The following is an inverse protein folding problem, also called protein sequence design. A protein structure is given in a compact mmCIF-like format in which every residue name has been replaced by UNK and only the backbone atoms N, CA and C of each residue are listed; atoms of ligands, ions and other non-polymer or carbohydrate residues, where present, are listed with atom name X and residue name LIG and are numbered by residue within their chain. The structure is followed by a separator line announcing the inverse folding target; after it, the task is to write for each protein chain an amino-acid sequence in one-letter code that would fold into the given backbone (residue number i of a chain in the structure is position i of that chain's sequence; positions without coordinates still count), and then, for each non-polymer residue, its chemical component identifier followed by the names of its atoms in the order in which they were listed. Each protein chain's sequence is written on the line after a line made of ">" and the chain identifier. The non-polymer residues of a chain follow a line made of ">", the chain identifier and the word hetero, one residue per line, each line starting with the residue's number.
data_IF_874265871822
#
_entry.id   IF_874265871822
#
_cell.length_a   1.000
_cell.length_b   1.000
_cell.length_c   1.000
_cell.angle_alpha   90.00
_cell.angle_beta   90.00
_cell.angle_gamma   90.00
#
_symmetry.space_group_name_H-M   'P 1'
#
loop_
_entity.id
_entity.type
_entity.pdbx_description
1 polymer ?
#
# COMPACT_ATOMS: atom_id res chain seq x y z
N UNK A 1 -50.06 -13.41 -50.88
CA UNK A 1 -49.24 -14.17 -50.69
C UNK A 1 -48.30 -14.37 -49.34
N UNK A 2 -48.51 -14.77 -48.61
CA UNK A 2 -47.60 -15.19 -47.11
C UNK A 2 -46.74 -13.69 -46.20
N UNK A 3 -47.04 -13.48 -45.49
CA UNK A 3 -46.96 -12.69 -44.28
C UNK A 3 -45.54 -13.45 -43.39
N UNK A 4 -44.49 -12.53 -43.05
CA UNK A 4 -43.72 -12.75 -42.13
C UNK A 4 -43.73 -11.57 -41.14
N UNK A 5 -43.55 -11.26 -40.02
CA UNK A 5 -43.63 -10.70 -39.00
C UNK A 5 -42.02 -11.42 -38.34
N UNK A 6 -41.42 -10.01 -38.44
CA UNK A 6 -40.18 -10.33 -37.00
C UNK A 6 -39.98 -9.24 -36.24
N UNK A 7 -40.25 -9.68 -34.89
CA UNK A 7 -40.04 -8.88 -33.82
C UNK A 7 -38.53 -8.71 -34.15
N UNK A 8 -37.95 -7.54 -33.77
CA UNK A 8 -36.82 -7.18 -33.02
C UNK A 8 -36.29 -6.25 -32.16
N UNK A 9 -36.70 -6.76 -30.52
CA UNK A 9 -36.60 -5.88 -29.53
C UNK A 9 -35.35 -4.77 -29.37
N UNK A 10 -35.64 -3.57 -29.08
CA UNK A 10 -35.32 -2.55 -28.39
C UNK A 10 -34.65 -3.57 -27.52
N UNK A 11 -33.12 -2.89 -27.61
CA UNK A 11 -31.81 -2.65 -26.70
C UNK A 11 -31.28 -1.73 -26.96
N UNK A 12 -31.98 -0.67 -26.03
CA UNK A 12 -31.26 0.58 -25.50
C UNK A 12 -29.89 0.11 -25.07
N UNK A 13 -28.63 0.48 -25.04
CA UNK A 13 -27.82 0.79 -24.29
C UNK A 13 -27.91 1.86 -23.90
N UNK A 14 -28.57 1.11 -22.42
CA UNK A 14 -28.43 2.39 -21.49
C UNK A 14 -26.46 2.52 -20.91
N UNK A 15 -26.02 3.83 -21.69
CA UNK A 15 -25.11 3.59 -20.76
C UNK A 15 -24.47 3.98 -19.00
N UNK A 16 -24.82 2.54 -18.27
CA UNK A 16 -24.42 2.42 -16.97
C UNK A 16 -23.25 3.04 -16.49
N UNK A 17 -23.53 4.14 -16.70
CA UNK A 17 -22.44 5.06 -15.73
C UNK A 17 -22.41 4.05 -14.03
N UNK A 18 -21.80 3.73 -14.46
CA UNK A 18 -21.45 2.83 -12.66
C UNK A 18 -20.46 4.25 -12.49
N UNK A 19 -20.86 5.32 -11.81
CA UNK A 19 -20.38 6.01 -10.67
C UNK A 19 -21.52 5.04 -9.49
N UNK A 20 -20.81 4.18 -9.16
CA UNK A 20 -21.09 3.58 -7.96
C UNK A 20 -20.28 4.19 -7.05
N UNK A 21 -20.69 5.27 -6.60
CA UNK A 21 -20.86 5.60 -5.18
C UNK A 21 -19.69 5.87 -4.40
N UNK A 22 -18.72 6.82 -4.26
CA UNK A 22 -18.44 7.08 -2.93
C UNK A 22 -19.30 6.66 -2.23
N UNK A 23 -19.55 5.95 -1.25
CA UNK A 23 -19.28 6.17 0.03
C UNK A 23 -18.28 6.65 0.81
N UNK A 24 -18.18 8.24 0.24
CA UNK A 24 -17.98 9.38 1.16
C UNK A 24 -18.99 8.74 2.55
N UNK A 25 -18.94 7.82 3.36
CA UNK A 25 -19.44 7.65 4.46
C UNK A 25 -18.52 9.09 5.14
N UNK A 26 -19.15 10.28 5.57
CA UNK A 26 -19.20 11.12 6.45
C UNK A 26 -18.47 10.56 7.54
N UNK A 27 -17.45 10.31 7.78
CA UNK A 27 -16.83 9.64 8.80
C UNK A 27 -16.45 10.88 9.98
N UNK A 28 -16.97 11.94 9.25
CA UNK A 28 -16.74 12.64 11.19
C UNK A 28 -18.27 13.10 11.75
N UNK A 29 -19.43 11.96 11.52
CA UNK A 29 -20.70 12.30 11.88
C UNK A 29 -21.30 11.05 12.67
N UNK A 30 -20.03 10.55 13.76
CA UNK A 30 -20.51 9.82 15.61
C UNK A 30 -19.57 10.17 16.17
N UNK A 31 -19.05 11.26 16.56
CA UNK A 31 -17.87 11.77 17.41
C UNK A 31 -18.64 12.39 18.26
N UNK A 32 -19.88 12.61 18.70
CA UNK A 32 -20.48 13.27 19.39
C UNK A 32 -21.80 13.04 20.25
N UNK A 33 -21.67 11.27 20.48
CA UNK A 33 -22.96 11.23 21.19
C UNK A 33 -22.54 9.97 21.84
N UNK A 34 -21.39 9.52 23.04
CA UNK A 34 -21.89 9.59 24.21
C UNK A 34 -20.94 9.17 25.38
N UNK A 35 -20.16 10.22 25.83
CA UNK A 35 -19.89 10.70 26.74
C UNK A 35 -19.98 10.26 28.13
N UNK A 36 -20.79 9.16 28.53
CA UNK A 36 -21.20 8.55 29.34
C UNK A 36 -21.03 6.96 29.84
N UNK A 37 -20.03 6.51 28.69
CA UNK A 37 -20.07 5.08 28.96
C UNK A 37 -18.00 4.88 28.47
N UNK A 38 -17.14 5.70 29.03
CA UNK A 38 -15.85 5.61 29.00
C UNK A 38 -15.14 5.57 30.83
N UNK A 39 -14.11 4.39 30.36
CA UNK A 39 -13.30 4.30 31.20
C UNK A 39 -11.91 4.04 31.01
N UNK A 40 -10.62 4.49 32.28
CA UNK A 40 -9.81 4.50 31.77
C UNK A 40 -8.69 3.24 31.64
N UNK A 41 -7.33 3.26 31.17
CA UNK A 41 -6.46 2.04 30.71
C UNK A 41 -6.30 1.03 31.51
N UNK A 42 -6.12 1.82 33.01
CA UNK A 42 -6.08 1.02 34.23
C UNK A 42 -7.49 0.01 34.30
N UNK A 43 -8.40 0.81 34.45
CA UNK A 43 -9.89 -0.11 33.73
C UNK A 43 -9.42 -1.29 32.49
N UNK A 44 -8.92 -1.08 31.47
CA UNK A 44 -9.09 -1.77 30.18
C UNK A 44 -8.16 -2.84 30.99
N UNK A 45 -6.83 -2.66 31.51
CA UNK A 45 -5.68 -3.52 31.79
C UNK A 45 -6.65 -4.58 33.19
N UNK A 46 -7.67 -4.44 33.42
CA UNK A 46 -8.17 -4.84 34.67
C UNK A 46 -8.88 -5.77 34.29
N UNK A 47 -9.34 -5.62 33.36
CA UNK A 47 -10.51 -5.84 32.43
C UNK A 47 -10.10 -7.32 31.23
N UNK A 48 -8.81 -6.80 30.89
CA UNK A 48 -7.93 -7.34 30.19
C UNK A 48 -6.97 -8.49 31.01
N UNK A 49 -7.08 -8.59 32.55
CA UNK A 49 -6.07 -9.15 32.87
C UNK A 49 -6.90 -10.86 33.35
N UNK A 50 -8.15 -10.95 33.14
CA UNK A 50 -8.68 -11.86 33.51
C UNK A 50 -8.35 -13.60 32.77
N UNK A 51 -7.78 -14.63 33.19
CA UNK A 51 -7.70 -15.83 32.72
C UNK A 51 -8.13 -16.47 32.26
N UNK A 52 -8.51 -15.72 30.69
CA UNK A 52 -9.40 -16.25 29.54
C UNK A 52 -8.13 -15.87 28.38
N UNK A 53 -8.52 -16.88 27.61
CA UNK A 53 -7.85 -16.93 26.13
C UNK A 53 -9.26 -15.38 25.11
N UNK A 54 -10.17 -15.51 25.48
CA UNK A 54 -10.96 -14.57 24.89
C UNK A 54 -11.40 -13.33 25.47
N UNK A 55 -11.66 -12.23 25.12
CA UNK A 55 -11.96 -11.21 26.30
C UNK A 55 -13.08 -10.19 25.27
N UNK A 56 -13.91 -9.46 25.47
CA UNK A 56 -14.69 -8.58 24.97
C UNK A 56 -14.51 -7.06 25.56
N UNK A 57 -14.45 -5.87 25.01
CA UNK A 57 -14.68 -4.90 25.22
C UNK A 57 -15.87 -4.47 25.79
N UNK A 58 -16.40 -3.59 26.76
CA UNK A 58 -17.70 -3.36 26.70
C UNK A 58 -18.29 -1.82 27.16
N UNK A 59 -17.00 -1.08 26.73
CA UNK A 59 -17.33 0.91 26.82
C UNK A 59 -15.94 1.04 25.96
N UNK A 60 -15.65 2.33 25.86
CA UNK A 60 -14.70 3.10 25.17
C UNK A 60 -14.06 3.09 26.51
N UNK A 61 -12.54 3.23 26.10
CA UNK A 61 -11.57 3.59 26.98
C UNK A 61 -10.57 4.61 26.74
N UNK A 62 -10.09 5.68 27.16
CA UNK A 62 -9.52 6.74 26.95
C UNK A 62 -8.54 7.08 28.22
N UNK A 63 -7.52 7.17 27.73
CA UNK A 63 -6.16 7.52 28.52
C UNK A 63 -6.03 9.06 29.44
N UNK A 64 -6.24 8.26 30.85
CA UNK A 64 -6.13 9.25 31.72
C UNK A 64 -4.37 9.60 32.12
N UNK A 65 -3.92 10.74 31.67
CA UNK A 65 -2.39 10.92 32.15
C UNK A 65 -2.57 11.19 33.47
N UNK A 66 -3.30 11.47 34.75
CA UNK A 66 -2.97 11.65 35.75
C UNK A 66 -2.94 9.80 36.74
N UNK A 67 -3.93 9.07 35.97
CA UNK A 67 -3.66 7.75 36.42
C UNK A 67 -3.30 6.45 35.76
N UNK A 68 -2.65 6.90 34.36
CA UNK A 68 -2.39 5.67 33.29
C UNK A 68 -1.08 5.84 32.79
N UNK A 69 -0.12 6.56 34.12
CA UNK A 69 1.29 6.70 33.65
C UNK A 69 1.97 5.84 33.55
N UNK A 70 1.89 4.50 34.16
CA UNK A 70 2.54 2.93 34.30
C UNK A 70 2.11 2.65 32.59
N UNK A 71 1.12 3.07 31.86
CA UNK A 71 0.66 2.32 30.99
C UNK A 71 1.09 3.32 29.31
N UNK A 72 2.18 4.07 29.71
CA UNK A 72 3.07 4.76 28.39
C UNK A 72 3.53 4.12 27.55
N UNK A 73 3.91 2.78 27.77
CA UNK A 73 4.19 2.02 27.00
C UNK A 73 3.56 0.89 26.45
N UNK A 74 2.12 1.32 26.61
CA UNK A 74 1.39 0.15 26.32
C UNK A 74 0.57 -0.91 27.18
N UNK A 75 -0.98 -1.13 27.60
CA UNK A 75 -0.76 -2.40 28.05
C UNK A 75 -0.36 -3.81 27.48
N UNK A 76 0.12 -4.70 28.50
CA UNK A 76 0.85 -5.50 28.24
C UNK A 76 -0.20 -6.94 27.64
N UNK A 77 0.00 -7.11 26.59
CA UNK A 77 -0.86 -8.65 26.32
C UNK A 77 0.20 -9.63 25.78
N UNK A 78 0.36 -10.57 26.96
CA UNK A 78 1.72 -11.47 26.95
C UNK A 78 0.66 -13.09 26.85
N UNK A 79 -0.25 -12.82 26.46
CA UNK A 79 -0.52 -14.24 26.52
C UNK A 79 -1.22 -15.22 25.18
N UNK A 80 -0.33 -16.40 24.63
CA UNK A 80 -0.44 -16.96 23.64
C UNK A 80 -2.10 -17.38 23.00
N UNK A 81 -2.41 -16.97 21.59
CA UNK A 81 -3.89 -17.67 20.91
C UNK A 81 -4.92 -16.76 21.94
N UNK A 82 -4.86 -15.96 22.29
CA UNK A 82 -5.63 -14.50 22.17
C UNK A 82 -6.14 -13.85 21.34
N UNK A 83 -7.36 -14.00 22.01
CA UNK A 83 -8.89 -12.81 21.01
C UNK A 83 -9.98 -11.79 22.11
N UNK A 84 -9.36 -10.51 21.35
CA UNK A 84 -10.23 -9.20 22.09
C UNK A 84 -10.57 -9.19 20.49
N UNK A 85 -12.72 -9.41 20.73
CA UNK A 85 -12.95 -8.95 20.19
C UNK A 85 -13.65 -6.73 20.71
N UNK A 86 -13.80 -6.10 20.16
CA UNK A 86 -13.77 -4.59 20.32
C UNK A 86 -15.57 -4.14 20.37
N UNK A 87 -16.44 -5.02 20.17
CA UNK A 87 -17.47 -5.18 19.69
C UNK A 87 -17.97 -3.13 19.47
N UNK A 88 -16.97 -3.10 18.94
CA UNK A 88 -16.87 -1.50 17.72
C UNK A 88 -16.53 -0.40 18.74
N UNK A 89 -15.93 -0.55 20.37
CA UNK A 89 -15.49 0.14 21.09
C UNK A 89 -14.10 0.64 20.43
N UNK A 90 -13.79 1.98 20.91
CA UNK A 90 -12.87 2.94 21.03
C UNK A 90 -11.41 2.86 22.14
N UNK A 91 -10.41 2.86 21.37
CA UNK A 91 -9.29 2.91 22.55
C UNK A 91 -8.63 4.13 22.29
N UNK A 92 -8.53 5.03 23.23
CA UNK A 92 -8.24 6.18 22.68
C UNK A 92 -6.78 6.99 23.01
N UNK A 93 -5.77 6.97 22.84
CA UNK A 93 -4.61 6.88 23.90
C UNK A 93 -4.07 8.58 23.90
N UNK A 94 -4.85 9.42 23.51
CA UNK A 94 -5.08 11.02 23.38
C UNK A 94 -3.55 11.64 22.88
N UNK A 95 -2.95 10.58 22.18
CA UNK A 95 -1.31 11.28 21.71
C UNK A 95 -0.31 11.13 23.03
N UNK A 96 -0.85 10.42 24.24
CA UNK A 96 -0.09 10.61 25.31
C UNK A 96 0.57 8.81 25.75
N UNK A 97 0.50 7.97 24.27
CA UNK A 97 0.91 6.49 25.09
C UNK A 97 0.99 5.65 23.80
N UNK A 98 1.90 4.66 23.63
CA UNK A 98 1.35 3.46 23.03
C UNK A 98 -0.29 2.72 23.80
N UNK A 99 -1.01 2.07 22.91
CA UNK A 99 -2.03 1.28 23.52
C UNK A 99 -1.98 -0.45 23.74
N UNK A 100 -0.93 -1.04 23.21
CA UNK A 100 -0.99 -2.45 23.46
C UNK A 100 0.57 -2.79 23.22
N UNK A 101 1.27 -2.92 24.12
CA UNK A 101 2.55 -4.00 24.01
C UNK A 101 2.38 -5.37 24.31
N UNK A 102 2.39 -6.27 22.41
CA UNK A 102 2.14 -7.50 22.40
C UNK A 102 3.62 -8.63 22.38
N UNK A 103 3.55 -8.96 23.45
CA UNK A 103 4.73 -10.11 23.69
C UNK A 103 4.77 -11.51 23.21
N UNK A 104 3.78 -11.85 23.36
CA UNK A 104 2.92 -13.13 22.68
C UNK A 104 2.86 -13.46 21.20
N UNK A 105 2.41 -14.66 20.56
CA UNK A 105 2.06 -14.85 19.45
C UNK A 105 0.66 -15.43 19.29
N UNK A 106 -0.08 -14.89 17.94
CA UNK A 106 -1.31 -15.71 17.60
C UNK A 106 -1.89 -14.97 18.57
N UNK A 107 -1.62 -13.37 18.48
CA UNK A 107 -3.10 -12.71 19.24
C UNK A 107 -3.96 -12.13 17.78
N UNK A 108 -5.57 -11.86 18.32
CA UNK A 108 -6.23 -12.14 17.51
C UNK A 108 -6.94 -10.75 18.04
N UNK A 109 -6.95 -9.32 17.41
CA UNK A 109 -7.67 -8.19 17.75
C UNK A 109 -8.71 -7.99 16.67
N UNK A 110 -9.88 -7.83 16.95
CA UNK A 110 -10.85 -7.57 16.44
C UNK A 110 -12.10 -6.91 16.15
N UNK A 111 -12.78 -5.96 16.02
CA UNK A 111 -13.84 -5.14 15.76
C UNK A 111 -13.70 -3.78 17.04
N UNK A 112 -12.33 -3.26 16.82
CA UNK A 112 -11.96 -1.78 17.47
C UNK A 112 -11.21 -1.42 16.67
N UNK A 113 -11.46 -0.05 17.05
CA UNK A 113 -10.87 1.68 17.17
C UNK A 113 -10.05 1.63 18.00
N UNK A 114 -8.64 1.82 17.33
CA UNK A 114 -7.21 2.48 17.98
C UNK A 114 -6.86 3.80 17.71
N UNK A 115 -6.58 5.01 18.21
CA UNK A 115 -6.75 6.37 17.82
C UNK A 115 -6.14 6.65 18.96
N UNK A 116 -5.13 7.80 18.68
CA UNK A 116 -4.14 9.15 18.90
C UNK A 116 -3.33 8.22 19.96
N UNK A 117 -2.65 7.15 19.00
CA UNK A 117 -1.78 6.43 19.85
C UNK A 117 -0.26 6.80 19.71
N UNK A 118 0.50 7.49 20.89
CA UNK A 118 1.86 7.76 19.83
C UNK A 118 2.85 7.55 21.24
N UNK A 119 4.45 6.96 19.84
CA UNK A 119 5.26 6.04 20.67
C UNK A 119 6.44 6.26 20.02
N UNK A 120 7.70 5.48 20.76
CA UNK A 120 8.87 5.02 19.29
C UNK A 120 8.50 4.38 18.49
N UNK A 121 7.78 3.31 18.54
CA UNK A 121 7.33 2.47 17.53
C UNK A 121 6.25 1.81 17.85
N UNK A 122 5.38 1.48 16.90
CA UNK A 122 4.32 1.20 17.10
C UNK A 122 3.18 2.47 17.88
N UNK A 123 2.87 3.29 17.36
CA UNK A 123 2.03 4.20 18.02
C UNK A 123 1.13 3.58 18.40
N UNK A 124 0.19 3.03 18.27
CA UNK A 124 -1.21 2.47 18.67
C UNK A 124 -0.26 0.65 19.05
N UNK A 125 0.44 0.19 18.49
CA UNK A 125 0.23 -1.19 18.42
C UNK A 125 2.24 -1.84 18.63
N UNK A 126 2.47 -2.09 19.29
CA UNK A 126 3.62 -3.11 18.83
C UNK A 126 3.95 -4.39 19.65
N UNK A 127 4.03 -5.35 18.52
CA UNK A 127 4.16 -6.47 18.35
C UNK A 127 5.23 -7.54 18.07
N UNK A 128 5.45 -8.14 18.97
CA UNK A 128 7.03 -9.04 18.79
C UNK A 128 7.24 -9.87 17.86
N UNK A 129 5.45 -10.35 17.32
CA UNK A 129 5.51 -11.81 16.58
C UNK A 129 4.59 -11.04 15.56
N UNK A 130 4.16 -11.87 14.53
CA UNK A 130 2.64 -11.71 13.74
C UNK A 130 1.40 -11.16 14.79
N UNK A 131 0.78 -11.13 13.89
CA UNK A 131 -0.89 -10.57 14.61
C UNK A 131 -2.01 -10.62 13.59
N UNK A 132 -3.34 -10.94 14.31
CA UNK A 132 -4.29 -10.84 13.31
C UNK A 132 -4.93 -9.30 13.65
N UNK A 133 -5.17 -8.59 12.91
CA UNK A 133 -6.24 -7.20 12.88
C UNK A 133 -7.39 -7.59 12.09
N UNK A 134 -8.25 -7.53 12.60
CA UNK A 134 -9.71 -8.11 11.89
C UNK A 134 -10.82 -7.32 11.76
N UNK A 135 -11.36 -6.56 10.78
CA UNK A 135 -12.42 -5.24 10.98
C UNK A 135 -11.84 -4.21 12.36
N UNK A 136 -10.27 -3.77 12.88
CA UNK A 136 -10.20 -2.90 13.21
C UNK A 136 -9.80 -1.49 12.46
N UNK A 137 -10.12 -0.20 13.31
CA UNK A 137 -9.75 1.04 12.56
C UNK A 137 -8.66 1.21 13.47
N UNK A 138 -7.54 2.32 12.02
CA UNK A 138 -6.48 2.89 13.61
C UNK A 138 -6.24 4.45 12.77
N UNK A 139 -6.41 4.65 13.56
CA UNK A 139 -6.32 6.48 12.83
C UNK A 139 -5.57 7.39 13.67
N UNK A 140 -5.35 8.33 13.44
CA UNK A 140 -4.17 9.60 13.54
C UNK A 140 -3.40 8.64 14.98
N UNK A 141 -2.64 7.81 14.60
CA UNK A 141 -1.59 6.92 15.72
C UNK A 141 -0.15 7.52 14.95
N UNK A 142 0.71 7.79 15.72
CA UNK A 142 2.19 8.17 15.76
C UNK A 142 2.91 7.47 15.83
N UNK A 143 3.76 7.70 15.25
CA UNK A 143 5.41 6.82 15.68
C UNK A 143 6.52 7.47 15.46
N UNK A 144 7.71 7.99 16.89
CA UNK A 144 8.79 8.35 16.48
C UNK A 144 9.64 8.29 15.36
N UNK A 145 9.61 6.73 15.43
CA UNK A 145 10.21 5.92 14.24
C UNK A 145 9.74 4.90 13.27
N UNK A 146 9.34 4.24 14.05
CA UNK A 146 8.46 2.93 12.76
C UNK A 146 7.08 2.66 13.38
N UNK A 147 6.20 2.36 11.85
CA UNK A 147 5.27 1.86 12.38
C UNK A 147 4.03 2.65 13.56
N UNK A 148 3.57 3.69 12.15
CA UNK A 148 2.34 4.75 12.65
C UNK A 148 1.34 4.17 13.70
N UNK A 149 1.09 3.40 12.79
CA UNK A 149 0.05 2.31 14.07
C UNK A 149 0.74 1.14 14.39
N UNK A 150 1.62 0.47 13.85
CA UNK A 150 1.61 -0.96 14.63
C UNK A 150 3.28 -1.25 13.77
N UNK A 151 4.02 -1.64 15.05
CA UNK A 151 5.26 -1.96 14.80
C UNK A 151 4.97 -3.46 14.83
N UNK A 152 5.83 -4.56 14.40
CA UNK A 152 5.82 -5.78 14.20
C UNK A 152 7.59 -6.31 14.09
N UNK A 153 8.09 -6.54 15.11
CA UNK A 153 9.25 -6.79 16.13
C UNK A 153 10.13 -8.31 14.88
N UNK A 154 9.34 -9.42 14.94
CA UNK A 154 10.14 -10.25 14.69
C UNK A 154 8.82 -10.98 13.31
N UNK A 155 8.70 -11.13 12.48
CA UNK A 155 7.38 -11.81 11.61
C UNK A 155 8.80 -12.91 10.82
N UNK A 156 7.86 -14.29 10.99
CA UNK A 156 8.26 -15.35 10.20
C UNK A 156 6.67 -16.18 9.90
N UNK A 157 5.81 -15.53 9.80
CA UNK A 157 4.43 -15.94 9.09
C UNK A 157 3.22 -15.96 10.63
N UNK A 158 1.76 -16.19 9.91
CA UNK A 158 0.88 -15.61 8.79
C UNK A 158 0.01 -14.66 9.06
N UNK A 159 0.52 -13.64 9.47
CA UNK A 159 -0.46 -12.51 9.88
C UNK A 159 -1.90 -12.69 9.03
N UNK A 160 -2.86 -12.40 9.43
CA UNK A 160 -4.41 -11.75 8.68
C UNK A 160 -4.69 -10.76 8.82
N UNK A 161 -4.17 -9.41 8.28
CA UNK A 161 -4.44 -7.96 8.47
C UNK A 161 -6.45 -8.24 7.45
N UNK A 162 -6.97 -7.33 7.83
CA UNK A 162 -8.06 -7.05 7.16
C UNK A 162 -9.10 -5.77 8.21
N UNK A 163 -8.15 -4.69 7.79
CA UNK A 163 -8.50 -3.66 8.69
C UNK A 163 -8.33 -2.62 8.02
N UNK A 164 -8.59 -0.76 8.90
CA UNK A 164 -8.47 0.01 8.00
C UNK A 164 -7.51 0.84 8.76
N UNK A 165 -6.43 1.72 7.96
CA UNK A 165 -5.62 2.23 8.15
C UNK A 165 -5.42 3.81 7.97
N UNK A 166 -6.19 4.94 8.98
CA UNK A 166 -6.01 6.43 8.39
C UNK A 166 -5.05 6.98 9.18
N UNK A 167 -4.63 8.32 8.53
CA UNK A 167 -3.68 9.12 8.87
C UNK A 167 -2.34 8.70 9.95
N UNK A 168 -2.11 7.75 9.50
CA UNK A 168 -1.24 7.09 10.72
C UNK A 168 0.10 7.55 10.01
N UNK A 169 0.94 8.20 11.23
CA UNK A 169 2.66 8.32 10.72
C UNK A 169 3.25 8.28 11.12
N UNK A 170 4.65 8.05 10.99
CA UNK A 170 5.82 7.84 11.14
C UNK A 170 6.92 8.45 10.10
N UNK A 171 8.60 7.94 10.61
CA UNK A 171 10.07 7.94 10.10
C UNK A 171 9.49 7.09 8.84
N UNK A 172 9.35 5.70 9.36
CA UNK A 172 9.42 4.61 8.38
C UNK A 172 8.16 3.79 8.51
N UNK A 173 7.24 3.33 7.75
CA UNK A 173 6.15 2.58 7.16
C UNK A 173 4.80 3.46 8.38
N UNK A 174 4.03 4.52 7.59
CA UNK A 174 3.15 5.28 8.20
C UNK A 174 2.31 4.43 9.13
N UNK A 175 1.84 3.66 8.49
CA UNK A 175 0.60 2.56 9.30
C UNK A 175 1.22 1.49 9.67
N UNK A 176 2.33 0.65 8.91
CA UNK A 176 2.40 -0.43 9.35
C UNK A 176 4.29 -0.48 9.07
N UNK A 177 4.57 -1.15 9.94
CA UNK A 177 6.46 -1.51 10.06
C UNK A 177 6.55 -2.85 10.10
N UNK A 178 7.11 -3.54 9.19
CA UNK A 178 7.73 -4.78 9.63
C UNK A 178 8.95 -5.02 9.61
N UNK A 179 9.63 -5.54 10.83
CA UNK A 179 11.32 -5.05 10.65
C UNK A 179 12.24 -6.05 10.55
N UNK A 180 11.40 -7.41 10.66
CA UNK A 180 12.56 -9.05 10.72
C UNK A 180 11.76 -9.12 8.75
N UNK A 181 11.73 -10.50 8.45
CA UNK A 181 11.83 -11.68 7.08
C UNK A 181 9.87 -11.42 7.43
N UNK A 182 8.99 -11.35 6.64
CA UNK A 182 7.95 -11.92 6.82
C UNK A 182 7.12 -12.71 5.56
N UNK A 183 6.43 -14.03 5.92
CA UNK A 183 6.30 -14.96 5.02
C UNK A 183 4.42 -15.15 4.97
N UNK A 184 3.97 -15.18 4.25
CA UNK A 184 2.81 -16.01 3.43
C UNK A 184 1.81 -15.13 4.36
N UNK A 185 1.77 -14.07 4.50
CA UNK A 185 0.58 -13.20 5.31
C UNK A 185 -0.28 -12.62 4.62
N UNK A 186 -1.56 -12.61 4.47
CA UNK A 186 -2.49 -12.57 3.77
C UNK A 186 -3.37 -10.65 3.97
N UNK A 187 -2.99 -9.71 3.45
CA UNK A 187 -3.26 -8.20 3.77
C UNK A 187 -4.23 -8.12 2.69
N UNK A 188 -5.37 -7.62 3.47
CA UNK A 188 -6.55 -7.42 2.46
C UNK A 188 -7.42 -5.85 3.45
N UNK A 189 -6.54 -5.23 3.44
CA UNK A 189 -6.97 -3.60 3.77
C UNK A 189 -6.87 -3.13 3.27
N UNK A 190 -7.45 -1.38 4.06
CA UNK A 190 -7.52 0.30 3.24
C UNK A 190 -6.28 0.91 4.06
N UNK A 191 -5.63 1.57 3.04
CA UNK A 191 -4.54 2.24 3.80
C UNK A 191 -4.86 3.50 3.42
N UNK A 192 -5.13 4.65 3.86
CA UNK A 192 -5.83 6.25 3.56
C UNK A 192 -5.14 7.37 4.04
N UNK A 193 -4.36 8.15 2.81
CA UNK A 193 -3.56 9.42 3.86
C UNK A 193 -2.25 8.97 4.82
N UNK A 194 -2.20 7.61 5.09
CA UNK A 194 -0.90 7.85 5.62
C UNK A 194 0.51 8.13 5.54
N UNK A 195 1.21 8.52 6.31
CA UNK A 195 1.93 9.88 5.91
C UNK A 195 3.46 8.75 6.74
N UNK A 196 4.64 8.90 5.55
CA UNK A 196 6.02 8.44 5.99
C UNK A 196 7.20 9.51 6.08
N UNK A 197 7.50 9.90 6.99
CA UNK A 197 9.11 10.94 6.54
C UNK A 197 9.71 10.63 5.35
N UNK A 198 10.22 9.63 5.78
CA UNK A 198 11.07 8.91 4.74
C UNK A 198 10.76 7.74 3.66
N UNK A 199 10.57 6.76 4.16
CA UNK A 199 9.88 5.46 3.47
C UNK A 199 8.88 4.75 3.76
N UNK A 200 8.04 4.21 2.83
CA UNK A 200 6.81 3.40 3.10
C UNK A 200 5.40 4.07 3.55
N UNK A 201 5.11 5.37 2.98
CA UNK A 201 4.29 6.15 3.22
C UNK A 201 2.68 5.30 4.03
N UNK A 202 2.49 4.66 3.72
CA UNK A 202 1.59 3.21 4.07
C UNK A 202 2.42 1.98 5.01
N UNK A 203 3.30 1.06 3.99
CA UNK A 203 3.94 0.14 4.79
C UNK A 203 5.20 0.01 4.42
N UNK A 204 6.14 -0.89 5.52
CA UNK A 204 7.29 -0.49 5.05
C UNK A 204 8.16 -1.75 5.58
N UNK A 205 8.96 -2.63 4.61
CA UNK A 205 9.44 -4.12 5.01
C UNK A 205 10.93 -4.32 4.44
N UNK A 206 11.14 -3.87 6.24
CA UNK A 206 12.88 -4.15 6.21
C UNK A 206 13.61 -5.08 6.00
N UNK A 207 12.82 -6.64 6.54
CA UNK A 207 13.50 -7.91 5.94
C UNK A 207 13.32 -8.04 5.16
N UNK A 208 13.21 -9.50 4.57
CA UNK A 208 12.93 -10.46 3.72
C UNK A 208 11.35 -10.76 3.08
N UNK A 209 10.76 -10.32 2.13
CA UNK A 209 9.18 -10.61 2.19
C UNK A 209 8.80 -11.26 1.10
N UNK A 210 7.92 -12.49 1.45
CA UNK A 210 8.05 -13.64 0.35
C UNK A 210 6.91 -14.33 1.02
N UNK A 211 6.32 -14.42 -0.42
CA UNK A 211 4.78 -14.79 -0.67
C UNK A 211 3.37 -14.37 0.52
N UNK A 212 3.56 -13.04 0.69
CA UNK A 212 2.19 -12.64 1.31
C UNK A 212 1.12 -12.00 0.23
N UNK A 213 0.35 -12.19 -0.08
CA UNK A 213 -0.77 -11.82 -0.43
C UNK A 213 -1.74 -10.08 0.04
N UNK A 214 -1.63 -9.52 -1.05
CA UNK A 214 -2.18 -8.43 -1.09
C UNK A 214 -3.36 -8.04 -2.06
N UNK A 215 -4.69 -8.03 -1.26
CA UNK A 215 -5.80 -7.44 -1.82
C UNK A 215 -6.52 -6.36 -1.34
N UNK A 216 -5.65 -5.16 -1.26
CA UNK A 216 -5.89 -4.05 -0.63
C UNK A 216 -5.73 -2.49 -1.57
N UNK A 217 -6.29 -1.77 -0.73
CA UNK A 217 -6.57 -0.67 -1.40
C UNK A 217 -5.96 0.92 -0.82
N UNK A 218 -4.83 1.46 -1.34
CA UNK A 218 -3.71 2.36 -0.77
C UNK A 218 -3.96 4.08 -1.97
N UNK A 219 -4.54 4.61 -1.03
CA UNK A 219 -5.16 5.92 -1.23
C UNK A 219 -4.25 6.99 -0.42
N UNK A 220 -3.90 7.74 -1.09
CA UNK A 220 -3.02 8.95 -0.67
C UNK A 220 -1.99 8.81 0.18
N UNK A 221 -1.23 7.95 -0.21
CA UNK A 221 -0.04 7.52 0.78
C UNK A 221 1.11 8.39 0.54
N UNK A 222 1.64 8.83 1.38
CA UNK A 222 3.04 9.48 1.13
C UNK A 222 4.14 9.58 1.75
N UNK A 223 5.72 9.39 1.34
CA UNK A 223 6.55 9.33 1.64
C UNK A 223 6.97 10.73 1.42
N UNK A 224 7.31 11.55 2.41
CA UNK A 224 7.83 12.63 1.99
C UNK A 224 9.06 13.38 1.54
N UNK A 225 10.02 12.29 2.05
CA UNK A 225 11.49 12.85 1.46
C UNK A 225 11.88 11.44 0.63
N UNK A 226 11.79 10.24 0.66
CA UNK A 226 12.16 9.25 0.06
C UNK A 226 11.59 8.55 -0.80
N UNK A 227 11.21 7.11 -0.40
CA UNK A 227 10.49 6.06 -1.79
C UNK A 227 9.76 5.30 -1.30
N UNK A 228 8.48 5.04 -2.07
CA UNK A 228 7.41 4.19 -1.49
C UNK A 228 6.30 5.05 -1.02
N UNK A 229 5.60 5.69 -1.84
CA UNK A 229 4.46 6.38 -0.77
C UNK A 229 3.79 5.69 -0.46
N UNK A 230 3.39 4.04 -0.88
CA UNK A 230 2.24 3.50 -0.25
C UNK A 230 3.47 2.29 0.09
N UNK A 231 4.02 1.89 -0.80
CA UNK A 231 4.75 0.72 -0.08
C UNK A 231 5.97 0.59 -0.12
N UNK A 232 6.97 0.16 0.68
CA UNK A 232 8.24 0.12 0.41
C UNK A 232 9.19 -1.68 1.16
N UNK A 233 10.11 -2.27 0.32
CA UNK A 233 10.70 -3.09 0.20
C UNK A 233 12.14 -2.78 -0.14
N UNK A 234 13.13 -3.48 1.44
CA UNK A 234 14.52 -2.89 1.25
C UNK A 234 14.99 -4.07 1.02
N UNK A 235 14.49 -5.19 1.09
CA UNK A 235 15.73 -5.86 1.04
C UNK A 235 14.78 -7.30 -0.46
N UNK A 236 14.64 -8.41 -0.43
CA UNK A 236 14.27 -9.31 -1.05
C UNK A 236 13.08 -9.52 -0.79
N UNK A 237 12.26 -9.30 -2.21
CA UNK A 237 10.70 -9.03 -2.23
C UNK A 237 9.94 -10.18 -3.13
N UNK A 238 9.39 -11.15 -2.69
CA UNK A 238 8.28 -12.22 -3.78
C UNK A 238 7.27 -11.94 -3.34
N UNK A 239 6.25 -10.81 -3.56
CA UNK A 239 4.56 -11.04 -3.47
C UNK A 239 3.75 -11.03 -4.49
N UNK A 240 2.52 -11.53 -4.07
CA UNK A 240 1.57 -11.92 -4.99
C UNK A 240 0.47 -10.37 -4.70
N UNK A 241 0.74 -9.54 -5.59
CA UNK A 241 -0.67 -8.51 -5.19
C UNK A 241 -1.42 -8.38 -6.59
N UNK A 242 -2.60 -8.44 -5.99
CA UNK A 242 -4.02 -8.85 -6.81
C UNK A 242 -4.92 -8.25 -6.32
N UNK A 243 -6.01 -8.07 -7.19
CA UNK A 243 -6.80 -7.28 -7.32
C UNK A 243 -6.91 -5.68 -6.35
N UNK A 244 -5.82 -5.05 -6.17
CA UNK A 244 -5.19 -4.10 -5.69
C UNK A 244 -5.41 -2.73 -5.83
N UNK A 245 -5.64 -1.50 -5.66
CA UNK A 245 -5.56 -0.07 -6.35
C UNK A 245 -4.77 0.99 -5.17
N UNK A 246 -3.94 1.50 -5.97
CA UNK A 246 -2.72 2.18 -6.04
C UNK A 246 -2.92 3.47 -6.60
N UNK A 247 -3.75 4.65 -5.78
CA UNK A 247 -4.39 5.84 -6.18
C UNK A 247 -3.58 6.76 -5.59
N UNK A 248 -3.11 7.91 -5.99
CA UNK A 248 -3.08 9.23 -5.56
C UNK A 248 -1.55 9.21 -4.57
N UNK A 249 -1.10 8.01 -4.75
CA UNK A 249 -0.09 8.44 -3.42
C UNK A 249 1.50 8.97 -4.19
N UNK A 250 2.04 9.18 -3.11
CA UNK A 250 3.63 10.78 -3.76
C UNK A 250 4.47 10.04 -2.62
N UNK A 251 5.94 9.74 -3.71
CA UNK A 251 6.83 9.63 -2.86
C UNK A 251 8.25 10.40 -4.07
N UNK A 252 9.12 10.53 -3.61
CA UNK A 252 10.58 10.90 -4.41
C UNK A 252 10.87 9.87 -5.75
N UNK A 253 10.72 8.39 -5.62
CA UNK A 253 10.48 7.21 -5.70
C UNK A 253 9.50 6.64 -5.72
N UNK A 254 9.19 5.90 -6.86
CA UNK A 254 8.06 4.55 -7.21
C UNK A 254 6.73 4.85 -5.52
N UNK A 255 5.88 5.98 -6.04
CA UNK A 255 4.81 6.35 -5.82
C UNK A 255 4.09 5.52 -5.18
N UNK A 256 3.69 4.41 -5.89
CA UNK A 256 3.15 3.23 -5.30
C UNK A 256 3.81 2.41 -4.80
N UNK A 257 4.96 1.71 -5.41
CA UNK A 257 6.06 0.62 -4.90
C UNK A 257 7.50 0.99 -4.96
N UNK A 258 8.00 1.01 -4.25
CA UNK A 258 9.41 0.75 -4.10
C UNK A 258 10.13 -0.10 -3.86
N UNK A 259 11.14 -1.00 -4.88
CA UNK A 259 11.50 -1.80 -4.46
C UNK A 259 12.70 -1.83 -3.91
N UNK A 260 13.39 -1.49 -3.41
CA UNK A 260 15.43 -1.32 -3.46
C UNK A 260 16.33 -1.98 -3.56
N UNK A 261 15.90 -3.54 -3.20
CA UNK A 261 16.70 -4.70 -3.32
C UNK A 261 16.11 -5.77 -4.69
N UNK A 262 16.43 -6.46 -4.96
CA UNK A 262 16.14 -7.81 -5.71
C UNK A 262 14.41 -8.18 -5.39
N UNK A 263 13.83 -8.71 -6.38
CA UNK A 263 12.41 -8.81 -6.45
C UNK A 263 11.78 -9.04 -7.82
N UNK A 264 11.10 -10.39 -7.28
CA UNK A 264 10.55 -11.46 -8.23
C UNK A 264 8.84 -11.73 -7.96
N UNK A 265 8.01 -10.51 -7.97
CA UNK A 265 6.63 -9.69 -7.75
C UNK A 265 6.09 -10.66 -8.71
N UNK A 266 4.23 -10.76 -8.62
CA UNK A 266 3.36 -10.90 -9.24
C UNK A 266 2.27 -9.81 -8.92
N UNK A 267 2.27 -8.71 -9.93
CA UNK A 267 1.35 -8.13 -9.91
C UNK A 267 0.02 -8.48 -11.09
N UNK A 268 -1.07 -8.93 -10.24
CA UNK A 268 -2.16 -8.96 -11.02
C UNK A 268 -3.75 -8.18 -10.77
N UNK A 269 -4.15 -8.05 -12.08
CA UNK A 269 -5.43 -7.50 -12.37
C UNK A 269 -5.18 -5.96 -11.10
N UNK A 270 -4.64 -4.83 -11.07
CA UNK A 270 -4.30 -4.49 -10.27
C UNK A 270 -4.26 -2.78 -11.19
N UNK A 271 -4.80 -1.75 -10.07
CA UNK A 271 -4.89 -0.50 -10.55
C UNK A 271 -3.89 0.55 -9.78
N UNK A 272 -3.32 0.90 -10.78
CA UNK A 272 -2.29 1.77 -10.39
C UNK A 272 -2.78 3.41 -11.04
N UNK A 273 -3.18 4.53 -10.29
CA UNK A 273 -3.91 5.35 -10.90
C UNK A 273 -3.57 6.63 -10.18
N UNK A 274 -2.99 7.83 -11.11
CA UNK A 274 -2.49 9.33 -10.25
C UNK A 274 -1.28 9.32 -9.39
N UNK A 275 -0.24 8.44 -9.18
CA UNK A 275 0.88 8.08 -8.39
C UNK A 275 1.62 9.33 -8.76
N UNK A 276 2.50 9.76 -7.81
CA UNK A 276 2.85 10.66 -8.28
C UNK A 276 4.45 10.87 -7.75
N UNK A 277 5.59 10.37 -8.12
CA UNK A 277 6.88 10.47 -8.23
C UNK A 277 7.26 11.50 -8.18
N UNK A 278 8.14 12.57 -7.40
CA UNK A 278 8.52 13.97 -7.15
C UNK A 278 9.84 13.84 -8.86
N UNK A 279 10.73 12.13 -8.58
CA UNK A 279 11.85 12.21 -9.70
C UNK A 279 11.15 11.01 -10.49
N UNK A 280 11.18 9.50 -10.30
CA UNK A 280 11.46 8.38 -11.06
C UNK A 280 9.92 7.07 -10.68
N UNK A 281 9.45 6.86 -11.91
CA UNK A 281 8.48 5.87 -11.40
C UNK A 281 7.57 6.26 -10.27
N UNK A 282 6.61 6.90 -11.71
CA UNK A 282 5.50 7.80 -10.54
C UNK A 282 4.54 6.22 -10.19
N UNK A 283 4.85 5.55 -10.36
CA UNK A 283 4.21 4.31 -9.91
C UNK A 283 4.80 3.13 -8.96
N UNK A 284 5.52 2.55 -9.86
CA UNK A 284 6.71 1.53 -9.60
C UNK A 284 7.87 1.94 -9.62
N UNK A 285 8.94 1.87 -8.76
CA UNK A 285 10.28 1.80 -9.05
C UNK A 285 11.38 0.67 -8.16
N UNK A 286 11.73 0.04 -9.26
CA UNK A 286 13.38 -1.18 -9.16
C UNK A 286 14.76 0.03 -9.11
N UNK A 287 15.29 -0.03 -8.51
CA UNK A 287 16.43 0.13 -7.55
C UNK A 287 17.82 -0.71 -8.22
N UNK A 288 17.29 -2.16 -7.78
CA UNK A 288 18.41 -2.97 -7.80
C UNK A 288 17.97 -3.95 -8.80
N UNK A 289 18.81 -5.03 -9.62
CA UNK A 289 18.49 -6.05 -10.41
C UNK A 289 16.90 -6.77 -10.03
N UNK A 290 16.30 -7.03 -10.93
CA UNK A 290 15.47 -7.66 -10.82
C UNK A 290 15.30 -8.62 -11.75
N UNK A 291 13.95 -9.87 -11.46
CA UNK A 291 13.91 -10.95 -11.71
C UNK A 291 12.96 -11.29 -11.77
N UNK A 292 12.11 -12.05 -13.07
CA UNK A 292 10.71 -12.61 -13.19
C UNK A 292 9.48 -11.82 -12.68
N UNK A 293 8.81 -10.73 -13.00
CA UNK A 293 8.20 -9.90 -12.70
C UNK A 293 7.31 -10.17 -13.52
N UNK A 294 6.06 -10.40 -12.93
CA UNK A 294 5.08 -10.42 -13.83
C UNK A 294 3.63 -9.28 -13.51
N UNK A 295 3.23 -8.69 -14.52
CA UNK A 295 2.38 -7.41 -14.79
C UNK A 295 0.79 -7.80 -15.24
N UNK A 296 0.03 -7.52 -14.55
CA UNK A 296 -1.51 -7.60 -15.40
C UNK A 296 -2.38 -6.57 -14.26
N UNK A 297 -3.16 -5.64 -15.75
CA UNK A 297 -3.53 -4.42 -15.22
C UNK A 297 -3.74 -2.80 -15.60
N UNK A 298 -4.37 -2.19 -15.17
CA UNK A 298 -3.35 -0.77 -15.67
C UNK A 298 -2.86 0.44 -14.76
N UNK A 299 -1.97 0.93 -15.64
CA UNK A 299 -1.09 2.01 -15.16
C UNK A 299 -1.60 3.21 -15.66
N UNK A 300 -2.68 4.27 -15.43
CA UNK A 300 -3.19 5.20 -15.47
C UNK A 300 -2.88 6.88 -14.70
N UNK A 301 -2.67 7.79 -15.86
CA UNK A 301 -2.22 8.92 -15.39
C UNK A 301 -1.09 9.11 -13.92
N UNK A 302 -0.22 8.35 -14.34
CA UNK A 302 0.76 8.51 -12.85
C UNK A 302 1.81 9.21 -13.58
N UNK A 303 2.85 9.61 -12.93
CA UNK A 303 3.86 10.90 -12.66
C UNK A 303 4.90 10.56 -12.50
N UNK A 304 6.23 10.80 -13.05
CA UNK A 304 7.24 10.77 -12.67
C UNK A 304 7.73 12.50 -12.98
N UNK A 305 7.51 13.39 -12.51
CA UNK A 305 7.74 14.71 -12.21
C UNK A 305 8.90 15.31 -13.35
N UNK A 306 10.15 14.90 -12.96
CA UNK A 306 11.10 15.63 -13.27
C UNK A 306 12.39 14.28 -14.13
N UNK A 307 11.82 12.91 -13.39
CA UNK A 307 12.96 12.07 -14.03
C UNK A 307 12.09 10.89 -15.06
N UNK A 308 12.28 10.13 -14.96
CA UNK A 308 11.79 8.85 -15.55
C UNK A 308 10.97 7.86 -15.49
N UNK A 309 10.19 7.15 -16.04
CA UNK A 309 9.37 6.39 -16.31
C UNK A 309 8.03 6.79 -15.46
N UNK A 310 7.24 7.51 -16.20
CA UNK A 310 5.85 7.60 -15.73
C UNK A 310 4.97 7.04 -14.88
N UNK A 311 4.86 5.54 -15.30
CA UNK A 311 4.60 4.63 -14.62
C UNK A 311 5.58 3.65 -14.10
N UNK A 312 6.46 3.23 -14.41
CA UNK A 312 7.47 2.39 -14.29
C UNK A 312 9.10 2.94 -14.67
N UNK A 313 9.63 2.61 -13.78
CA UNK A 313 11.11 2.73 -13.81
C UNK A 313 12.03 1.43 -12.96
N UNK A 314 13.02 0.87 -14.01
CA UNK A 314 14.20 0.20 -13.89
C UNK A 314 15.57 1.23 -13.56
N UNK A 315 16.39 0.81 -12.78
CA UNK A 315 17.06 1.40 -12.52
C UNK A 315 18.52 0.84 -12.69
N UNK A 316 18.63 -0.46 -12.68
CA UNK A 316 19.76 -1.44 -13.15
C UNK A 316 18.63 -2.84 -14.16
N UNK A 317 19.48 -3.73 -13.79
CA UNK A 317 19.14 -4.72 -15.03
C UNK A 317 17.54 -5.16 -14.29
N UNK A 318 16.91 -6.01 -15.55
CA UNK A 318 15.12 -5.98 -15.31
C UNK A 318 15.44 -7.23 -16.44
N UNK A 319 15.57 -8.99 -15.39
CA UNK A 319 15.13 -9.75 -16.21
C UNK A 319 13.82 -10.88 -16.25
N UNK A 320 13.77 -11.26 -17.29
CA UNK A 320 11.83 -12.48 -17.29
C UNK A 320 11.12 -11.42 -17.34
N UNK A 321 10.90 -10.46 -17.65
CA UNK A 321 9.63 -9.62 -17.09
C UNK A 321 8.54 -9.61 -18.41
N UNK A 322 7.11 -9.95 -17.84
CA UNK A 322 6.22 -9.76 -18.58
C UNK A 322 5.25 -8.89 -18.10
N UNK A 323 4.75 -8.19 -18.84
CA UNK A 323 3.52 -7.08 -18.62
C UNK A 323 2.30 -7.06 -19.89
N UNK A 324 1.19 -7.98 -19.11
CA UNK A 324 -0.40 -8.06 -19.91
C UNK A 324 -0.97 -6.48 -19.23
N UNK A 325 -0.39 -5.41 -19.67
CA UNK A 325 -0.63 -3.87 -19.11
C UNK A 325 -0.85 -3.21 -20.13
N UNK A 326 -2.53 -2.35 -19.26
CA UNK A 326 -2.41 -0.74 -20.46
C UNK A 326 -2.04 0.47 -19.82
N UNK A 327 -0.97 0.62 -20.27
CA UNK A 327 -0.88 1.88 -19.64
C UNK A 327 -0.84 3.53 -20.88
N UNK A 328 -1.94 4.17 -19.90
CA UNK A 328 -2.65 5.05 -20.44
C UNK A 328 -1.98 6.37 -19.68
N UNK A 329 -2.08 7.36 -20.47
CA UNK A 329 -1.72 8.91 -20.14
C UNK A 329 -0.49 9.16 -19.03
N UNK A 330 0.83 8.05 -18.85
CA UNK A 330 1.38 8.54 -18.09
C UNK A 330 2.69 9.55 -18.29
N UNK A 331 2.85 10.50 -17.47
CA UNK A 331 4.00 11.42 -18.16
C UNK A 331 5.50 10.79 -17.09
N UNK A 332 6.40 11.39 -17.83
CA UNK A 332 7.96 11.34 -17.72
C UNK A 332 8.16 12.48 -17.81
N UNK A 333 9.25 13.38 -16.91
CA UNK A 333 10.24 14.94 -17.18
C UNK A 333 10.54 14.33 -18.47
N UNK A 334 11.69 13.46 -18.36
CA UNK A 334 12.76 12.98 -18.87
C UNK A 334 12.70 11.98 -20.24
N UNK A 335 12.70 10.95 -19.77
CA UNK A 335 12.92 9.72 -20.36
C UNK A 335 12.22 8.59 -20.08
N UNK A 336 10.84 7.88 -21.03
CA UNK A 336 9.92 7.04 -20.36
C UNK A 336 8.68 7.15 -20.27
N UNK A 337 7.65 7.65 -20.85
CA UNK A 337 6.25 8.55 -20.42
C UNK A 337 5.75 6.99 -19.80
N UNK A 338 5.66 6.13 -20.08
CA UNK A 338 5.06 5.00 -19.30
C UNK A 338 6.31 4.21 -18.60
N UNK A 339 7.25 3.94 -19.21
CA UNK A 339 8.53 2.40 -18.62
C UNK A 339 9.52 3.40 -19.64
N UNK A 340 10.32 3.26 -18.56
CA UNK A 340 11.98 3.25 -18.25
C UNK A 340 12.90 2.20 -17.96
N UNK A 341 13.89 2.05 -18.66
CA UNK A 341 14.71 1.07 -18.86
C UNK A 341 16.11 1.58 -18.40
N UNK A 342 17.03 1.63 -17.41
CA UNK A 342 18.31 2.44 -17.59
C UNK A 342 19.45 1.64 -17.66
N UNK A 343 19.25 0.28 -18.15
CA UNK A 343 20.21 -0.65 -18.28
C UNK A 343 19.54 -1.43 -19.50
N UNK A 344 20.34 -2.37 -20.08
CA UNK A 344 20.15 -3.03 -20.90
C UNK A 344 18.55 -4.29 -20.65
N UNK A 345 17.39 -4.66 -20.57
CA UNK A 345 16.54 -5.74 -20.31
C UNK A 345 16.91 -7.00 -21.14
N UNK A 346 16.78 -8.13 -19.91
CA UNK A 346 16.75 -9.28 -21.06
C UNK A 346 15.40 -9.94 -21.15
N UNK A 347 14.71 -10.53 -21.93
CA UNK A 347 13.52 -11.48 -21.77
C UNK A 347 12.43 -10.69 -21.49
N UNK A 348 12.02 -9.86 -22.11
CA UNK A 348 10.67 -8.96 -21.79
C UNK A 348 9.77 -8.71 -22.63
N UNK A 349 8.44 -9.53 -22.15
CA UNK A 349 7.60 -9.09 -22.81
C UNK A 349 6.41 -8.54 -22.60
N UNK A 350 5.67 -7.91 -23.50
CA UNK A 350 4.53 -6.79 -23.28
C UNK A 350 3.90 -7.05 -24.33
N UNK A 351 2.47 -7.30 -23.19
CA UNK A 351 1.32 -8.18 -24.04
C UNK A 351 0.24 -7.01 -23.71
N UNK A 352 0.75 -5.71 -23.96
CA UNK A 352 -0.20 -4.93 -23.64
C UNK A 352 -0.28 -3.41 -24.48
N UNK A 353 -1.19 -1.85 -24.07
CA UNK A 353 -1.62 -1.22 -24.85
C UNK A 353 -0.65 -0.06 -24.51
N UNK A 354 -0.01 0.81 -25.14
CA UNK A 354 0.74 2.18 -24.15
C UNK A 354 0.02 3.11 -25.43
N UNK A 355 -1.22 3.84 -24.30
CA UNK A 355 -2.02 5.00 -25.42
C UNK A 355 -1.59 6.35 -24.36
N UNK A 356 -1.45 7.27 -25.57
CA UNK A 356 -1.27 8.66 -24.72
C UNK A 356 0.02 9.05 -23.41
N UNK A 357 0.87 8.96 -23.54
CA UNK A 357 2.28 8.31 -22.51
C UNK A 357 2.86 9.44 -22.92
N UNK A 358 3.11 10.18 -22.43
CA UNK A 358 4.51 11.50 -22.90
C UNK A 358 5.55 11.70 -21.94
N UNK A 359 6.58 11.97 -22.44
CA UNK A 359 7.74 12.00 -22.11
C UNK A 359 8.72 13.17 -23.31
N UNK A 360 10.12 13.63 -22.85
CA UNK A 360 10.95 14.20 -23.08
C UNK A 360 11.54 13.28 -24.10
N UNK A 361 12.20 11.96 -24.07
CA UNK A 361 12.09 10.99 -24.72
C UNK A 361 12.24 9.38 -24.50
N UNK A 362 11.28 8.56 -25.93
CA UNK A 362 10.39 7.63 -24.96
C UNK A 362 8.87 7.79 -24.98
N UNK A 363 8.31 8.44 -25.86
CA UNK A 363 6.98 8.64 -25.32
C UNK A 363 5.81 8.15 -24.41
N UNK A 364 6.12 6.35 -24.98
CA UNK A 364 5.75 5.33 -24.31
C UNK A 364 7.21 4.46 -23.14
N UNK A 365 7.76 4.06 -23.82
CA UNK A 365 9.40 3.44 -23.35
C UNK A 365 10.28 3.98 -23.61
N UNK A 366 11.55 4.03 -22.94
CA UNK A 366 12.83 4.55 -23.30
C UNK A 366 13.21 3.30 -22.93
N UNK A 367 14.71 2.80 -23.33
CA UNK A 367 16.02 2.16 -22.88
C UNK A 367 17.17 3.00 -23.08
N UNK A 368 17.64 2.37 -21.95
CA UNK A 368 19.41 3.38 -22.40
C UNK A 368 20.34 2.38 -22.90
N UNK A 369 20.27 1.25 -23.15
CA UNK A 369 21.24 0.24 -23.65
C UNK A 369 20.87 -0.77 -24.64
N UNK A 370 20.95 -1.72 -25.20
CA UNK A 370 20.95 -2.76 -26.34
C UNK A 370 19.36 -3.30 -25.44
N UNK A 371 18.80 -3.91 -26.44
CA UNK A 371 17.76 -4.43 -26.08
C UNK A 371 18.62 -6.56 -25.99
N UNK A 372 17.85 -7.48 -25.67
CA UNK A 372 18.10 -8.88 -25.46
C UNK A 372 16.42 -9.46 -25.51
N UNK A 373 16.33 -10.16 -26.60
CA UNK A 373 15.01 -11.11 -26.12
C UNK A 373 13.56 -9.91 -25.81
N UNK A 374 13.21 -8.79 -26.84
CA UNK A 374 11.81 -7.90 -26.36
C UNK A 374 11.03 -8.66 -27.15
N UNK A 375 9.80 -9.26 -26.87
CA UNK A 375 8.91 -9.29 -27.68
C UNK A 375 7.37 -8.52 -27.58
N UNK A 376 7.10 -7.79 -28.67
CA UNK A 376 5.82 -6.53 -27.98
C UNK A 376 4.95 -6.97 -28.67
N UNK A 377 3.73 -7.86 -28.13
CA UNK A 377 2.24 -7.77 -28.37
C UNK A 377 1.58 -6.96 -27.87
N UNK A 378 1.49 -5.61 -28.36
CA UNK A 378 0.56 -4.13 -28.12
C UNK A 378 0.56 -3.53 -29.27
N UNK A 379 -0.18 -2.53 -28.52
CA UNK A 379 0.23 -1.15 -30.03
C UNK A 379 0.87 -0.15 -29.32
N UNK A 380 1.14 1.01 -29.44
CA UNK A 380 1.95 2.39 -29.09
C UNK A 380 0.92 3.30 -29.96
N UNK A 381 -0.01 4.01 -29.52
CA UNK A 381 -1.02 4.75 -29.50
C UNK A 381 -1.20 6.15 -29.41
N UNK A 382 -1.18 7.24 -29.78
CA UNK A 382 -0.63 8.83 -29.76
C UNK A 382 0.56 8.60 -28.69
N UNK A 383 1.14 8.03 -28.62
CA UNK A 383 2.37 8.56 -27.60
C UNK A 383 3.33 9.57 -28.24
N UNK A 384 3.54 10.58 -27.24
CA UNK A 384 4.28 11.76 -27.69
C UNK A 384 5.71 11.99 -27.23
N UNK A 385 6.84 12.23 -27.41
CA UNK A 385 8.24 12.66 -27.22
C UNK A 385 8.54 13.97 -27.60
N UNK A 386 8.89 15.13 -26.91
CA UNK A 386 9.28 16.28 -27.78
C UNK A 386 10.28 16.64 -28.18
N UNK A 387 11.34 15.47 -28.20
CA UNK A 387 12.44 15.16 -28.31
C UNK A 387 12.87 13.75 -29.69
N UNK A 388 12.53 12.69 -29.20
CA UNK A 388 13.08 11.46 -29.84
C UNK A 388 12.47 10.44 -29.51
N UNK A 389 11.31 9.93 -30.08
CA UNK A 389 10.85 8.36 -30.11
C UNK A 389 9.59 8.53 -29.17
N UNK A 390 8.88 9.15 -30.55
CA UNK A 390 7.22 8.77 -29.80
C UNK A 390 6.67 7.67 -29.00
N UNK A 391 7.03 7.20 -29.80
CA UNK A 391 6.74 5.38 -29.18
C UNK A 391 8.06 5.11 -27.88
N UNK A 392 8.53 4.48 -28.86
CA UNK A 392 10.03 3.54 -28.39
C UNK A 392 11.46 4.63 -28.58
N UNK A 393 12.09 5.03 -27.92
CA UNK A 393 13.58 5.79 -27.93
C UNK A 393 14.54 5.02 -27.52
N UNK A 394 16.06 4.75 -27.82
CA UNK A 394 17.00 4.37 -27.12
C UNK A 394 18.05 5.78 -26.58
N UNK A 395 18.24 5.87 -25.75
CA UNK A 395 19.04 6.96 -25.18
C UNK A 395 20.03 6.85 -24.74
N UNK A 396 21.76 7.15 -24.84
CA UNK A 396 22.48 7.09 -24.09
C UNK A 396 22.37 7.90 -22.80
N UNK A 397 22.59 8.29 -21.30
CA UNK A 397 23.25 8.76 -20.66
C UNK A 397 24.16 9.88 -21.10
#
# INVERSE_FOLDING_TARGET
>A
MKSKIFIIAVVLFVLINITCISAVENTQTIYNSTHHNTCDFTTLNNNLNKNTTTNQLNKNYIYNSSRDDGYKSGILINRNNYVLDGKSHVIDAKNNARIFNITSSNVTLKNIRFINGNATNGGAIYSKYGLNLINCFFENNNANQSGGAVFIENDYSKSKLTSTFINNNANNGGAIYFNSTTEKNSIKSKFKNNTATRAGGAIYFRGTSTGNEFKSGFYNNTALEASGGAMFFYTLSQQNIYNSIFQHNMAMYGAGIFFYNQSNNNIFNSTFKYNTAKSCGGSIFFYNKTNNNTFDGIFKNNTGLTGNGGAITFKDESTNSIFNCNFINNRAGEHGGAINFRQTPHNITFNGNFTNNHARYGGAINFFDSLDNIIFNGSLTRNHATQIGNGIAFTKE
#
